data_IF_114643217679
#
_entry.id   IF_114643217679
#
_cell.length_a   1.000
_cell.length_b   1.000
_cell.length_c   1.000
_cell.angle_alpha   90.00
_cell.angle_beta   90.00
_cell.angle_gamma   90.00
#
_symmetry.space_group_name_H-M   'P 1'
#
loop_
_entity.id
_entity.type
_entity.pdbx_description
1 polymer ?
#
# COMPACT_ATOMS: atom_id res chain seq x y z
N UNK A 1 -10.85 -36.26 -61.54
CA UNK A 1 -11.40 -34.96 -62.18
C UNK A 1 -10.28 -34.50 -62.42
N UNK A 2 -9.55 -34.27 -63.70
CA UNK A 2 -8.95 -33.60 -64.76
C UNK A 2 -9.06 -32.31 -64.85
N UNK A 3 -8.55 -31.31 -64.00
CA UNK A 3 -8.77 -30.05 -64.19
C UNK A 3 -7.77 -29.39 -64.78
N UNK A 4 -8.20 -28.27 -65.91
CA UNK A 4 -8.16 -28.00 -67.17
C UNK A 4 -7.75 -26.37 -66.44
N UNK A 5 -6.40 -25.79 -66.60
CA UNK A 5 -6.04 -24.13 -66.37
C UNK A 5 -6.60 -23.53 -67.33
N UNK A 6 -7.25 -22.56 -67.05
CA UNK A 6 -7.61 -21.24 -67.75
C UNK A 6 -6.59 -20.42 -68.51
N UNK A 7 -5.03 -20.39 -68.29
CA UNK A 7 -4.63 -19.71 -68.66
C UNK A 7 -3.39 -21.32 -69.86
N UNK A 8 -3.66 -20.77 -71.13
CA UNK A 8 -2.98 -22.26 -72.08
C UNK A 8 -1.49 -22.81 -71.62
N UNK A 9 -0.76 -21.81 -70.86
CA UNK A 9 1.13 -22.20 -70.95
C UNK A 9 1.50 -22.61 -69.13
N UNK A 10 -0.05 -22.40 -68.50
CA UNK A 10 0.10 -23.04 -67.14
C UNK A 10 -0.33 -24.23 -66.92
N UNK A 11 0.34 -25.49 -66.21
CA UNK A 11 0.08 -26.51 -65.65
C UNK A 11 -0.61 -26.46 -64.80
N UNK A 12 -2.04 -27.41 -64.64
CA UNK A 12 -3.19 -27.32 -63.65
C UNK A 12 -2.08 -27.73 -61.55
N UNK A 13 -1.55 -27.00 -60.59
CA UNK A 13 -0.92 -27.70 -59.85
C UNK A 13 -1.47 -28.61 -58.70
N UNK A 14 -0.85 -29.94 -58.83
CA UNK A 14 -1.70 -30.65 -57.82
C UNK A 14 -1.26 -31.05 -56.46
N UNK A 15 -0.77 -30.06 -55.74
CA UNK A 15 -0.21 -29.83 -54.99
C UNK A 15 -0.95 -28.88 -54.14
N UNK A 16 -1.44 -28.28 -54.26
CA UNK A 16 -2.51 -27.22 -53.26
C UNK A 16 -3.23 -27.81 -52.34
N UNK A 17 -2.49 -27.15 -50.55
CA UNK A 17 -3.65 -27.03 -49.87
C UNK A 17 -5.06 -26.83 -50.00
N UNK A 18 -5.95 -27.68 -48.84
CA UNK A 18 -7.26 -27.13 -48.82
C UNK A 18 -7.60 -26.09 -48.52
N UNK A 19 -6.53 -25.35 -47.87
CA UNK A 19 -6.68 -23.98 -47.22
C UNK A 19 -6.03 -23.34 -48.78
N UNK A 20 -5.61 -23.16 -49.72
CA UNK A 20 -5.15 -22.39 -50.57
C UNK A 20 -5.81 -21.98 -51.88
N UNK A 21 -6.83 -23.06 -51.36
CA UNK A 21 -7.82 -23.47 -53.03
C UNK A 21 -9.00 -22.74 -52.68
N UNK A 22 -9.56 -21.81 -53.48
CA UNK A 22 -10.99 -21.61 -53.24
C UNK A 22 -11.73 -22.23 -54.65
N UNK A 23 -12.99 -22.95 -53.81
CA UNK A 23 -13.96 -23.64 -55.03
C UNK A 23 -15.02 -22.94 -55.27
N UNK A 24 -15.81 -22.30 -56.82
CA UNK A 24 -16.66 -21.59 -56.72
C UNK A 24 -17.26 -22.31 -57.65
N UNK A 25 -18.57 -22.93 -57.41
CA UNK A 25 -19.36 -22.71 -58.20
C UNK A 25 -20.52 -21.86 -58.94
N UNK A 26 -19.89 -21.68 -59.95
CA UNK A 26 -21.29 -20.74 -60.74
C UNK A 26 -22.29 -21.64 -60.83
N UNK A 27 -23.77 -20.74 -60.21
CA UNK A 27 -24.94 -21.15 -60.55
C UNK A 27 -25.33 -20.87 -61.89
N UNK A 28 -24.61 -21.72 -63.33
CA UNK A 28 -24.95 -21.67 -64.52
C UNK A 28 -26.44 -22.40 -64.78
N UNK A 29 -27.35 -22.23 -64.12
CA UNK A 29 -29.02 -22.71 -64.55
C UNK A 29 -29.20 -22.78 -65.94
N UNK A 30 -28.91 -23.53 -66.49
CA UNK A 30 -29.36 -23.73 -68.50
C UNK A 30 -31.22 -24.37 -67.94
N UNK A 31 -31.89 -23.30 -68.86
CA UNK A 31 -33.17 -23.15 -68.84
C UNK A 31 -33.97 -24.56 -69.66
N UNK A 32 -33.33 -25.14 -70.49
CA UNK A 32 -33.32 -26.08 -71.77
C UNK A 32 -33.38 -26.70 -71.48
N UNK A 33 -32.56 -27.66 -69.87
CA UNK A 33 -32.93 -29.39 -69.98
C UNK A 33 -32.25 -29.71 -68.33
N UNK A 34 -33.87 -29.46 -67.46
CA UNK A 34 -33.76 -30.25 -65.97
C UNK A 34 -33.87 -30.96 -65.69
N UNK A 35 -33.37 -31.92 -66.32
CA UNK A 35 -33.13 -33.84 -65.68
C UNK A 35 -31.48 -34.16 -65.87
N UNK A 36 -30.29 -33.10 -66.49
CA UNK A 36 -29.41 -33.61 -66.92
C UNK A 36 -28.63 -32.83 -65.88
N UNK A 37 -28.53 -33.79 -64.77
CA UNK A 37 -27.61 -32.98 -63.49
C UNK A 37 -26.18 -33.36 -63.49
N UNK A 38 -25.55 -34.30 -64.44
CA UNK A 38 -24.30 -34.73 -64.34
C UNK A 38 -23.24 -34.01 -64.91
N UNK A 39 -23.24 -32.84 -65.00
CA UNK A 39 -22.04 -31.69 -65.70
C UNK A 39 -21.85 -30.31 -64.46
N UNK A 40 -21.17 -30.41 -63.15
CA UNK A 40 -21.27 -29.15 -63.04
C UNK A 40 -19.68 -28.70 -63.16
N UNK A 41 -19.59 -27.75 -63.68
CA UNK A 41 -18.15 -26.42 -63.66
C UNK A 41 -18.21 -26.27 -62.34
N UNK A 42 -16.71 -26.49 -61.87
CA UNK A 42 -16.21 -25.77 -60.81
C UNK A 42 -14.83 -25.02 -60.96
N UNK A 43 -14.96 -23.96 -60.48
CA UNK A 43 -13.82 -23.00 -60.96
C UNK A 43 -13.15 -23.38 -59.30
N UNK A 44 -11.23 -23.20 -59.50
CA UNK A 44 -10.76 -23.39 -58.32
C UNK A 44 -9.84 -22.56 -58.38
N UNK A 45 -9.90 -21.50 -57.75
CA UNK A 45 -8.89 -20.29 -57.26
C UNK A 45 -8.11 -20.38 -56.55
N UNK A 46 -6.49 -20.13 -56.94
CA UNK A 46 -5.31 -20.44 -56.14
C UNK A 46 -5.14 -18.95 -55.24
N UNK A 47 -4.91 -19.32 -54.24
CA UNK A 47 -4.75 -18.59 -52.95
C UNK A 47 -3.96 -18.22 -52.20
N UNK A 48 -3.39 -19.15 -52.24
CA UNK A 48 -2.06 -19.23 -51.58
C UNK A 48 -1.23 -18.06 -50.86
N UNK A 49 -0.97 -17.07 -51.78
CA UNK A 49 -0.88 -15.52 -51.25
C UNK A 49 -1.48 -14.83 -50.39
N UNK A 50 -2.98 -15.22 -50.20
CA UNK A 50 -3.87 -14.36 -49.29
C UNK A 50 -3.65 -15.55 -48.39
N UNK A 51 -3.54 -16.50 -47.77
CA UNK A 51 -3.36 -17.88 -47.17
C UNK A 51 -1.85 -17.66 -46.22
N UNK A 52 -0.85 -17.11 -46.98
CA UNK A 52 0.41 -16.85 -46.30
C UNK A 52 -0.01 -15.33 -45.36
N UNK A 53 -0.17 -14.36 -46.00
CA UNK A 53 -0.37 -13.35 -45.59
C UNK A 53 -1.48 -12.72 -44.08
N UNK A 54 -2.52 -13.94 -44.62
CA UNK A 54 -3.13 -14.32 -43.35
C UNK A 54 -2.91 -15.05 -42.17
N UNK A 55 -2.08 -15.96 -42.62
CA UNK A 55 -1.32 -16.50 -41.24
C UNK A 55 -0.02 -15.79 -40.55
N UNK A 56 -0.13 -14.56 -41.17
CA UNK A 56 1.19 -13.77 -40.90
C UNK A 56 0.65 -12.87 -39.98
N UNK A 57 -0.56 -12.23 -40.42
CA UNK A 57 -1.48 -11.59 -39.35
C UNK A 57 -1.76 -12.27 -38.28
N UNK A 58 -1.96 -13.43 -38.29
CA UNK A 58 -2.80 -13.96 -37.48
C UNK A 58 -2.24 -14.24 -36.25
N UNK A 59 -0.21 -14.71 -36.91
CA UNK A 59 0.48 -14.96 -36.09
C UNK A 59 0.83 -13.39 -35.40
N UNK A 60 1.18 -12.63 -35.67
CA UNK A 60 1.45 -11.33 -35.72
C UNK A 60 0.20 -11.03 -34.46
N UNK A 61 -1.30 -11.19 -34.43
CA UNK A 61 -2.37 -10.55 -33.87
C UNK A 61 -2.09 -11.44 -32.37
N UNK A 62 -1.81 -12.65 -32.65
CA UNK A 62 -1.62 -12.95 -30.85
C UNK A 62 -0.36 -12.73 -30.01
N UNK A 63 0.80 -12.62 -30.74
CA UNK A 63 2.20 -11.81 -30.33
C UNK A 63 2.20 -10.82 -29.82
N UNK A 64 0.82 -9.96 -30.64
CA UNK A 64 0.43 -8.63 -30.05
C UNK A 64 -0.54 -8.51 -28.46
N UNK A 65 -1.09 -9.62 -29.04
CA UNK A 65 -1.86 -10.09 -27.83
C UNK A 65 -1.75 -10.21 -26.44
N UNK A 66 -0.42 -11.13 -26.63
CA UNK A 66 0.21 -11.71 -25.76
C UNK A 66 1.39 -10.40 -25.17
N UNK A 67 1.72 -9.71 -26.03
CA UNK A 67 2.52 -8.52 -25.58
C UNK A 67 1.86 -7.61 -24.75
N UNK A 68 0.83 -7.24 -24.97
CA UNK A 68 0.08 -6.16 -24.50
C UNK A 68 -0.56 -6.74 -23.24
N UNK A 69 -1.45 -7.66 -23.01
CA UNK A 69 -1.75 -8.46 -22.03
C UNK A 69 -0.28 -8.71 -21.18
N UNK A 70 0.85 -9.56 -21.57
CA UNK A 70 2.08 -9.64 -20.64
C UNK A 70 2.07 -8.07 -20.22
N UNK A 71 2.68 -6.61 -20.64
CA UNK A 71 3.14 -5.55 -20.33
C UNK A 71 1.93 -5.18 -19.39
N UNK A 72 0.74 -5.30 -19.86
CA UNK A 72 -0.43 -4.95 -18.78
C UNK A 72 -0.25 -5.74 -17.70
N UNK A 73 -0.47 -6.66 -17.33
CA UNK A 73 -0.40 -7.78 -16.15
C UNK A 73 0.85 -7.18 -14.96
N UNK A 74 2.24 -7.08 -16.01
CA UNK A 74 3.29 -6.62 -14.79
C UNK A 74 3.10 -5.29 -13.85
N UNK A 75 2.38 -4.35 -15.28
CA UNK A 75 2.48 -3.20 -14.39
C UNK A 75 1.18 -2.63 -13.77
N UNK A 76 0.38 -3.53 -13.98
CA UNK A 76 -0.92 -3.78 -12.44
C UNK A 76 0.05 -4.15 -11.51
N UNK A 77 0.62 -5.53 -11.52
CA UNK A 77 1.39 -6.18 -10.84
C UNK A 77 2.15 -5.23 -9.69
N UNK A 78 2.76 -4.14 -10.42
CA UNK A 78 3.51 -2.94 -10.05
C UNK A 78 2.87 -2.04 -9.32
N UNK A 79 1.89 -1.42 -9.70
CA UNK A 79 0.58 -0.75 -8.93
C UNK A 79 -0.03 -1.16 -7.74
N UNK A 80 -0.02 -2.12 -7.61
CA UNK A 80 -0.97 -3.01 -6.32
C UNK A 80 0.31 -2.89 -5.43
N UNK A 81 1.32 -3.87 -6.07
CA UNK A 81 2.70 -3.34 -4.93
C UNK A 81 2.78 -2.44 -4.23
N UNK A 82 3.04 -1.18 -5.21
CA UNK A 82 3.76 0.18 -4.64
C UNK A 82 2.55 0.57 -3.57
N UNK A 83 1.07 0.61 -4.66
CA UNK A 83 -0.23 1.58 -3.40
C UNK A 83 -0.62 0.96 -2.81
N UNK A 84 -0.30 -0.16 -2.73
CA UNK A 84 -1.39 -1.01 -1.80
C UNK A 84 -0.70 -1.76 -0.63
N UNK A 85 -0.14 -2.79 -1.02
CA UNK A 85 0.76 -4.00 -0.46
C UNK A 85 2.09 -3.33 0.13
N UNK A 86 3.03 -2.56 0.24
CA UNK A 86 3.92 -1.86 0.33
C UNK A 86 3.27 -0.61 1.86
N UNK A 87 2.07 0.30 1.38
CA UNK A 87 1.27 0.74 2.77
C UNK A 87 0.96 -0.03 4.06
N UNK A 88 0.35 -1.37 3.75
CA UNK A 88 0.03 -2.26 4.58
C UNK A 88 0.91 -3.10 5.31
N UNK A 89 2.18 -2.99 4.37
CA UNK A 89 3.52 -3.89 5.25
C UNK A 89 3.52 -2.81 6.22
N UNK A 90 3.71 -1.55 6.02
CA UNK A 90 4.92 -0.76 6.88
C UNK A 90 3.64 -0.57 8.07
N UNK A 91 2.32 -0.74 7.57
CA UNK A 91 1.16 -0.55 9.02
C UNK A 91 1.54 -1.75 10.02
N UNK A 92 1.12 -2.57 8.87
CA UNK A 92 1.57 -4.02 9.97
C UNK A 92 2.89 -4.03 10.76
N UNK A 93 3.82 -3.48 10.09
CA UNK A 93 5.22 -3.75 11.22
C UNK A 93 4.83 -2.83 11.51
N UNK A 94 4.27 -1.44 12.09
CA UNK A 94 4.51 -0.59 13.21
C UNK A 94 2.93 -1.07 14.05
N UNK A 95 2.20 -1.49 13.67
CA UNK A 95 1.33 -2.48 14.70
C UNK A 95 2.03 -3.49 15.71
N UNK A 96 3.02 -4.21 15.05
CA UNK A 96 3.08 -5.70 15.45
C UNK A 96 4.57 -4.98 16.46
N UNK A 97 4.96 -3.79 16.11
CA UNK A 97 6.00 -3.34 17.37
C UNK A 97 5.58 -2.90 18.33
N UNK A 98 4.31 -2.05 18.40
CA UNK A 98 3.43 -1.74 19.21
C UNK A 98 2.68 -2.45 19.94
N UNK A 99 2.53 -3.39 19.45
CA UNK A 99 1.69 -4.77 20.18
C UNK A 99 3.00 -5.33 21.12
N UNK A 100 4.42 -5.66 20.77
CA UNK A 100 5.27 -6.03 21.09
C UNK A 100 5.71 -5.29 22.57
N UNK A 101 5.53 -4.08 22.49
CA UNK A 101 5.95 -3.23 23.45
C UNK A 101 5.09 -2.00 23.14
N UNK A 102 4.15 -1.57 23.90
CA UNK A 102 3.26 -0.51 23.17
C UNK A 102 4.13 1.27 23.60
N UNK A 103 4.95 1.29 24.90
CA UNK A 103 5.85 2.35 24.84
C UNK A 103 6.61 2.53 23.00
N UNK A 104 6.42 1.82 22.77
CA UNK A 104 7.62 2.60 21.07
C UNK A 104 6.53 2.79 20.58
N UNK A 105 4.87 3.26 20.48
CA UNK A 105 3.89 4.18 20.24
C UNK A 105 4.17 5.34 20.16
N UNK A 106 4.60 5.69 21.74
CA UNK A 106 5.03 7.27 22.08
C UNK A 106 6.59 7.72 21.53
N UNK A 107 7.07 7.14 20.92
CA UNK A 107 8.57 7.02 20.77
C UNK A 107 8.18 7.42 19.09
N UNK A 108 7.64 6.26 18.14
CA UNK A 108 7.06 6.74 16.29
C UNK A 108 6.61 8.11 16.58
N UNK A 109 5.31 8.01 17.77
CA UNK A 109 4.82 9.30 17.31
C UNK A 109 5.61 10.19 17.59
N UNK A 110 6.31 11.14 18.81
CA UNK A 110 7.02 11.75 18.84
C UNK A 110 8.31 11.86 17.71
N UNK A 111 8.74 11.05 16.83
CA UNK A 111 9.41 10.99 15.69
C UNK A 111 8.73 11.20 14.75
N UNK A 112 7.36 10.73 14.20
CA UNK A 112 6.45 11.48 13.03
C UNK A 112 6.58 12.86 13.23
N UNK A 113 5.79 13.19 14.88
CA UNK A 113 5.57 14.80 14.93
C UNK A 113 6.81 15.68 14.68
N UNK A 114 8.40 15.17 15.00
CA UNK A 114 9.49 15.80 15.10
C UNK A 114 10.16 15.98 13.31
N UNK A 115 9.13 14.73 13.01
CA UNK A 115 9.43 14.97 11.07
C UNK A 115 8.85 15.46 10.32
N UNK A 116 7.66 15.77 10.96
CA UNK A 116 6.93 16.57 10.26
C UNK A 116 6.87 18.05 10.27
N UNK A 117 7.55 18.85 11.74
CA UNK A 117 8.17 19.95 11.93
C UNK A 117 9.41 20.04 11.26
N UNK A 118 10.10 19.01 11.22
CA UNK A 118 11.78 19.18 10.31
C UNK A 118 11.35 19.68 8.66
N UNK A 119 10.22 18.76 8.45
CA UNK A 119 9.63 18.64 6.90
C UNK A 119 8.72 20.33 6.46
N UNK A 120 7.71 20.97 7.10
CA UNK A 120 7.69 21.85 7.47
C UNK A 120 8.61 23.53 7.51
N UNK A 121 9.43 23.20 8.71
CA UNK A 121 10.71 23.96 8.45
C UNK A 121 11.32 24.00 7.50
N UNK A 122 11.92 23.23 6.54
CA UNK A 122 12.18 22.72 4.97
C UNK A 122 11.49 23.58 4.21
N UNK A 123 10.50 23.29 4.22
CA UNK A 123 9.49 24.06 3.24
C UNK A 123 9.09 24.91 3.16
N UNK A 124 9.40 25.83 4.38
CA UNK A 124 9.42 27.49 4.43
C UNK A 124 10.72 27.53 4.29
N UNK A 125 12.01 27.42 4.82
CA UNK A 125 13.00 27.85 3.96
C UNK A 125 13.24 27.75 2.66
N UNK A 126 12.55 26.82 1.88
CA UNK A 126 12.43 26.65 0.64
C UNK A 126 11.86 27.69 -0.14
N UNK A 127 10.67 27.99 0.53
CA UNK A 127 9.56 29.23 0.57
C UNK A 127 10.61 30.37 0.39
N UNK A 128 11.37 30.53 1.32
CA UNK A 128 12.02 31.85 1.86
C UNK A 128 13.61 32.01 0.67
N UNK A 129 13.74 31.62 0.11
CA UNK A 129 15.01 31.54 -0.70
C UNK A 129 14.34 32.38 -2.16
N UNK A 130 15.20 33.62 -2.02
CA UNK A 130 14.53 34.52 -3.10
C UNK A 130 16.30 34.22 -4.05
N UNK A 131 16.26 34.15 -5.49
CA UNK A 131 17.09 35.34 -6.21
C UNK A 131 18.24 34.63 -6.56
N UNK A 132 18.89 34.01 -7.71
CA UNK A 132 19.83 33.43 -8.07
C UNK A 132 19.73 31.89 -7.86
N UNK A 133 19.55 31.50 -6.64
CA UNK A 133 20.07 29.93 -6.42
C UNK A 133 19.00 28.94 -7.15
N UNK A 134 17.31 29.74 -7.18
CA UNK A 134 16.45 29.12 -8.02
C UNK A 134 16.79 28.33 -9.66
N UNK A 135 17.84 29.42 -10.01
CA UNK A 135 18.48 29.00 -11.44
C UNK A 135 19.23 27.96 -11.77
N UNK A 136 19.92 27.76 -10.62
CA UNK A 136 20.92 26.43 -10.10
C UNK A 136 20.19 25.11 -10.07
N UNK A 137 18.84 25.38 -9.01
CA UNK A 137 18.20 24.36 -9.27
C UNK A 137 17.54 23.56 -10.49
N UNK A 138 17.08 24.63 -11.40
CA UNK A 138 16.38 24.22 -12.33
C UNK A 138 17.41 23.44 -13.43
N UNK A 139 18.53 23.76 -13.00
CA UNK A 139 19.51 22.91 -14.01
C UNK A 139 20.31 21.85 -13.81
N UNK A 140 19.91 21.58 -12.25
CA UNK A 140 19.99 20.64 -11.50
C UNK A 140 18.71 19.58 -11.38
N UNK A 141 17.92 20.31 -11.31
CA UNK A 141 16.25 19.72 -11.53
C UNK A 141 16.27 18.47 -12.55
N UNK A 142 17.01 18.85 -13.87
CA UNK A 142 16.57 17.48 -15.23
C UNK A 142 17.39 16.47 -14.90
N UNK A 143 18.21 16.12 -14.05
CA UNK A 143 18.76 14.81 -13.64
C UNK A 143 18.21 14.10 -12.59
N UNK A 144 16.72 14.90 -11.90
CA UNK A 144 16.11 13.73 -10.86
C UNK A 144 14.77 13.61 -11.20
N UNK A 145 14.20 13.98 -11.74
CA UNK A 145 13.25 13.87 -12.18
C UNK A 145 12.08 11.78 -12.11
N UNK A 146 13.08 11.25 -11.93
CA UNK A 146 12.74 9.53 -12.03
C UNK A 146 12.25 8.83 -11.12
N UNK A 147 12.49 9.69 -9.67
CA UNK A 147 11.97 9.12 -8.54
C UNK A 147 10.43 9.46 -8.48
N UNK A 148 9.50 8.69 -9.33
CA UNK A 148 8.21 8.20 -8.82
C UNK A 148 7.86 9.07 -7.45
N UNK A 149 7.26 9.62 -7.03
CA UNK A 149 6.23 10.14 -6.27
C UNK A 149 4.88 9.54 -6.60
N UNK A 150 4.93 8.44 -5.75
CA UNK A 150 3.88 7.34 -6.10
C UNK A 150 3.05 8.37 -4.71
N UNK A 151 1.81 8.96 -4.54
CA UNK A 151 0.62 9.57 -3.82
C UNK A 151 0.15 8.43 -3.29
N UNK A 152 0.90 8.50 -2.08
CA UNK A 152 0.49 7.27 -0.80
C UNK A 152 -1.00 7.49 -0.90
N UNK A 153 -2.02 6.06 -0.87
CA UNK A 153 -3.38 6.89 -0.48
C UNK A 153 -3.29 7.07 0.72
N UNK A 154 -4.08 8.59 0.98
CA UNK A 154 -3.75 9.38 2.15
C UNK A 154 -4.84 8.86 3.04
N UNK A 155 -5.98 7.88 3.18
CA UNK A 155 -6.81 6.81 3.58
C UNK A 155 -5.76 6.00 4.53
N UNK A 156 -4.87 5.41 3.55
CA UNK A 156 -4.07 4.49 4.62
C UNK A 156 -2.47 4.79 5.71
N UNK A 157 -2.22 6.09 5.12
CA UNK A 157 -1.37 6.73 5.85
C UNK A 157 -2.27 7.60 7.32
N UNK A 158 -3.38 7.96 6.66
CA UNK A 158 -3.82 8.64 8.25
C UNK A 158 -4.66 7.65 8.97
N UNK A 159 -4.99 6.01 8.61
CA UNK A 159 -4.94 4.86 9.33
C UNK A 159 -3.65 4.45 9.58
N UNK A 160 -2.68 4.69 9.34
CA UNK A 160 -1.31 4.35 10.18
C UNK A 160 -0.83 5.34 11.44
N UNK A 161 -0.94 6.64 10.89
CA UNK A 161 -1.03 7.64 12.01
C UNK A 161 -2.06 7.77 13.24
N UNK A 162 -3.27 7.30 12.53
CA UNK A 162 -4.19 6.99 13.98
C UNK A 162 -4.11 5.82 15.21
N UNK A 163 -3.32 4.47 14.02
CA UNK A 163 -2.77 3.62 15.13
C UNK A 163 -1.59 4.12 15.72
N UNK A 164 -1.20 5.38 15.88
CA UNK A 164 0.72 5.41 16.47
C UNK A 164 -0.37 6.58 17.25
N UNK A 165 -0.87 7.28 16.96
CA UNK A 165 -2.01 8.18 18.19
C UNK A 165 -2.90 7.54 18.41
N UNK A 166 -2.99 6.52 19.07
CA UNK A 166 -4.16 5.50 20.02
C UNK A 166 -2.98 5.00 20.60
N UNK A 167 -1.93 4.12 19.93
CA UNK A 167 -1.20 3.46 20.65
C UNK A 167 -0.44 4.16 21.68
N UNK A 168 -0.06 5.89 21.32
CA UNK A 168 0.39 6.66 22.29
C UNK A 168 -0.21 7.16 23.15
N UNK A 169 -1.37 7.31 23.15
CA UNK A 169 -2.53 7.76 24.31
C UNK A 169 -2.71 6.18 25.16
N UNK A 170 -2.89 5.18 24.55
CA UNK A 170 -2.29 3.75 25.51
C UNK A 170 -1.21 4.04 26.22
N UNK A 171 -0.12 3.94 25.46
CA UNK A 171 1.09 3.99 26.38
C UNK A 171 0.70 4.62 27.59
N UNK A 172 0.62 6.31 27.23
CA UNK A 172 0.28 7.33 28.25
C UNK A 172 -0.68 6.66 29.27
N UNK A 173 -1.28 6.28 28.94
CA UNK A 173 -2.53 5.91 29.52
C UNK A 173 -2.61 4.62 30.62
N UNK A 174 -1.47 3.64 30.54
CA UNK A 174 -0.50 2.70 31.03
C UNK A 174 0.40 3.19 31.66
N UNK A 175 0.94 3.71 31.44
CA UNK A 175 2.39 3.78 31.73
C UNK A 175 3.73 2.87 32.09
N UNK A 176 4.68 2.58 32.11
CA UNK A 176 5.66 1.69 31.74
C UNK A 176 5.37 0.57 32.50
N UNK A 177 4.30 0.26 33.72
CA UNK A 177 4.55 -0.94 34.52
C UNK A 177 3.28 -1.94 33.40
N UNK A 178 2.13 -0.67 33.24
CA UNK A 178 0.90 -0.94 32.61
C UNK A 178 1.04 -1.93 31.14
N UNK A 179 2.60 -0.95 30.71
CA UNK A 179 2.75 -1.22 29.29
C UNK A 179 3.33 -2.79 29.08
N UNK A 180 3.70 -3.02 29.95
CA UNK A 180 4.25 -4.58 30.24
C UNK A 180 3.21 -5.56 30.38
N UNK A 181 1.95 -5.23 30.76
CA UNK A 181 0.80 -6.06 31.10
C UNK A 181 -0.26 -6.18 29.91
N UNK A 182 -0.12 -4.95 28.86
CA UNK A 182 -1.07 -5.02 28.19
C UNK A 182 -0.02 -5.64 26.72
N UNK A 183 1.00 -5.33 26.89
CA UNK A 183 1.95 -6.61 26.00
C UNK A 183 1.83 -7.95 25.86
N UNK A 184 1.54 -7.98 27.10
CA UNK A 184 1.26 -9.72 26.94
C UNK A 184 -0.35 -10.05 26.72
N UNK A 185 -1.10 -9.50 27.21
CA UNK A 185 -2.97 -9.25 26.84
C UNK A 185 -2.81 -9.25 25.14
N UNK A 186 -2.14 -8.71 24.38
CA UNK A 186 -1.99 -8.60 23.07
C UNK A 186 -0.91 -9.67 22.48
N UNK A 187 0.33 -10.00 23.28
CA UNK A 187 0.77 -11.38 22.40
C UNK A 187 -0.31 -12.49 22.42
N UNK A 188 -1.07 -13.00 23.61
CA UNK A 188 -1.49 -14.34 23.28
C UNK A 188 -2.73 -14.30 22.51
N UNK A 189 -2.71 -13.57 21.42
CA UNK A 189 -3.99 -12.87 20.41
C UNK A 189 -3.27 -13.74 19.06
N UNK A 190 -2.62 -15.03 19.27
CA UNK A 190 -1.81 -15.55 17.66
C UNK A 190 -2.52 -15.34 16.68
N UNK A 191 -3.59 -14.82 16.27
CA UNK A 191 -4.46 -14.47 14.89
C UNK A 191 -5.41 -13.72 14.69
N UNK A 192 -5.76 -13.23 15.59
CA UNK A 192 -6.12 -11.37 15.80
C UNK A 192 -5.24 -10.38 16.78
N UNK A 193 -5.70 -9.14 15.96
CA UNK A 193 -5.39 -7.73 16.94
C UNK A 193 -5.80 -7.70 17.96
N UNK A 194 -6.83 -8.84 18.41
CA UNK A 194 -7.71 -9.05 19.77
C UNK A 194 -6.68 -8.48 21.00
N UNK A 195 -7.05 -8.02 21.72
CA UNK A 195 -6.53 -7.68 23.32
C UNK A 195 -7.33 -9.06 23.83
N UNK A 196 -6.42 -9.89 24.48
CA UNK A 196 -7.30 -10.57 25.70
C UNK A 196 -7.14 -10.05 27.45
N UNK A 197 -8.11 -9.73 27.61
CA UNK A 197 -8.00 -9.08 29.07
C UNK A 197 -7.76 -10.35 30.28
N UNK A 198 -8.40 -11.79 29.72
CA UNK A 198 -8.57 -12.38 31.08
C UNK A 198 -7.67 -13.63 30.72
N UNK A 199 -6.03 -12.71 31.05
CA UNK A 199 -5.11 -13.44 31.45
C UNK A 199 -4.50 -13.39 32.78
N UNK A 200 -4.31 -14.32 33.73
CA UNK A 200 -3.90 -14.50 34.53
C UNK A 200 -2.80 -13.35 35.59
N UNK A 201 -2.85 -12.56 36.25
CA UNK A 201 -1.81 -11.99 36.40
C UNK A 201 -0.49 -12.37 37.38
N UNK A 202 0.23 -11.91 37.55
CA UNK A 202 1.77 -12.27 37.91
C UNK A 202 1.54 -11.57 39.77
N UNK A 203 1.82 -12.41 40.64
CA UNK A 203 1.43 -11.79 42.46
C UNK A 203 3.14 -10.96 42.11
N UNK A 204 2.73 -9.79 42.32
CA UNK A 204 3.72 -8.56 42.96
C UNK A 204 3.48 -8.39 44.16
N UNK A 205 4.75 -7.98 45.13
CA UNK A 205 5.30 -7.99 46.67
C UNK A 205 5.65 -6.48 46.32
N UNK A 206 4.68 -5.53 46.78
CA UNK A 206 4.97 -3.71 46.81
C UNK A 206 5.07 -3.30 48.07
N UNK A 207 6.22 -2.49 48.37
CA UNK A 207 5.38 -1.17 49.14
C UNK A 207 5.43 -0.07 48.61
N UNK A 208 3.55 0.54 49.24
CA UNK A 208 3.09 1.52 48.95
C UNK A 208 3.66 2.70 49.50
N UNK A 209 3.99 3.90 48.80
CA UNK A 209 4.17 5.09 49.44
C UNK A 209 3.18 6.11 49.52
N UNK A 210 2.16 6.90 50.33
CA UNK A 210 1.86 7.63 50.12
C UNK A 210 2.52 9.31 50.44
N UNK A 211 2.30 10.22 49.79
CA UNK A 211 2.78 11.57 50.11
C UNK A 211 1.95 12.55 49.67
N UNK A 212 2.07 13.98 50.86
CA UNK A 212 0.65 14.79 50.63
C UNK A 212 1.24 15.63 50.19
N UNK A 213 0.79 17.27 50.30
CA UNK A 213 1.11 18.46 50.41
C UNK A 213 0.17 19.30 51.29
N UNK A 214 1.10 19.05 52.53
CA UNK A 214 0.04 20.28 53.51
C UNK A 214 -0.46 21.24 53.27
N UNK A 215 -1.18 21.87 53.99
CA UNK A 215 -1.95 22.72 53.80
C UNK A 215 -2.01 23.05 52.16
N UNK A 216 -2.55 22.76 51.36
CA UNK A 216 -2.83 22.84 49.89
C UNK A 216 -3.97 23.22 50.15
N UNK A 217 -5.30 23.46 50.43
CA UNK A 217 -6.20 24.49 50.27
C UNK A 217 -5.83 25.86 50.94
N UNK A 218 -4.73 25.89 51.57
CA UNK A 218 -4.76 27.53 51.29
C UNK A 218 -3.66 27.90 50.35
N UNK A 219 -3.10 26.83 49.83
CA UNK A 219 -2.19 27.05 48.48
C UNK A 219 -3.06 27.19 47.27
N UNK A 220 -3.79 26.66 47.39
CA UNK A 220 -5.37 27.36 46.12
C UNK A 220 -5.99 28.22 46.66
N UNK A 221 -6.21 28.81 47.15
CA UNK A 221 -6.88 29.74 47.43
C UNK A 221 -6.13 31.44 46.97
N UNK A 222 -4.33 31.20 46.93
CA UNK A 222 -3.62 32.46 47.26
C UNK A 222 -3.04 31.98 45.27
N UNK A 223 -2.70 30.65 44.83
CA UNK A 223 -2.15 30.42 43.35
C UNK A 223 -3.73 30.75 42.01
N UNK A 224 -4.88 30.47 42.97
CA UNK A 224 -5.99 30.37 41.79
C UNK A 224 -5.81 29.19 40.64
N UNK A 225 -6.05 29.93 39.50
CA UNK A 225 -5.77 29.38 37.77
C UNK A 225 -3.97 28.58 37.91
N UNK A 226 -2.97 28.86 38.68
CA UNK A 226 -2.14 28.49 38.71
C UNK A 226 -1.60 27.17 39.71
N UNK A 227 -2.74 26.65 40.22
CA UNK A 227 -2.25 25.18 41.36
C UNK A 227 -1.76 24.21 40.26
N UNK A 228 -2.66 24.14 38.99
CA UNK A 228 -2.32 23.00 38.33
C UNK A 228 -1.19 22.81 38.07
N UNK A 229 -0.34 24.15 37.97
CA UNK A 229 1.49 24.12 37.22
C UNK A 229 1.83 24.02 38.46
N UNK A 230 1.70 24.19 39.73
CA UNK A 230 2.46 24.09 41.03
C UNK A 230 2.39 22.52 41.40
N UNK A 231 1.12 22.12 41.46
CA UNK A 231 1.32 20.61 41.13
C UNK A 231 1.72 19.53 40.03
N UNK A 232 1.89 20.11 39.16
CA UNK A 232 2.82 19.79 38.21
C UNK A 232 4.53 19.66 38.21
N UNK A 233 4.80 20.51 39.03
CA UNK A 233 5.88 20.86 39.38
C UNK A 233 6.38 19.93 40.28
N UNK A 234 5.32 19.79 41.44
CA UNK A 234 6.36 18.89 42.38
C UNK A 234 5.46 17.22 41.84
N UNK A 235 4.85 17.00 41.15
CA UNK A 235 4.62 15.98 40.66
C UNK A 235 5.87 15.71 39.54
N UNK A 236 6.56 16.93 38.94
CA UNK A 236 7.81 16.09 38.30
C UNK A 236 9.02 15.68 39.03
N UNK A 237 9.00 16.25 40.20
CA UNK A 237 10.12 16.13 41.32
C UNK A 237 10.13 14.74 42.25
N UNK A 238 8.44 14.36 42.66
CA UNK A 238 8.03 12.92 43.03
C UNK A 238 8.66 11.77 42.30
N UNK A 239 7.58 11.99 41.02
CA UNK A 239 8.09 10.86 40.01
C UNK A 239 9.24 10.96 39.43
N UNK A 240 10.09 11.92 39.56
CA UNK A 240 11.07 12.00 39.58
C UNK A 240 12.87 11.23 40.50
N UNK A 241 12.16 11.45 41.85
CA UNK A 241 12.78 10.78 42.82
C UNK A 241 12.56 9.06 42.66
N UNK A 242 10.89 9.18 42.47
CA UNK A 242 10.58 7.30 42.78
C UNK A 242 11.21 7.06 41.39
N UNK A 243 11.13 7.28 40.24
CA UNK A 243 11.72 6.43 39.33
C UNK A 243 12.95 6.11 39.66
N UNK A 244 13.98 7.05 40.03
CA UNK A 244 15.66 6.94 40.57
C UNK A 244 15.50 5.49 40.97
N UNK A 245 14.60 5.76 42.17
CA UNK A 245 14.31 4.40 43.62
C UNK A 245 14.09 3.61 43.12
N UNK A 246 13.34 3.19 41.43
CA UNK A 246 13.19 2.04 41.25
C UNK A 246 11.55 1.86 41.12
N UNK A 247 10.65 2.95 42.21
CA UNK A 247 9.49 2.64 41.98
C UNK A 247 8.88 3.08 40.75
N UNK A 248 7.40 3.18 41.35
CA UNK A 248 6.23 3.39 39.92
C UNK A 248 5.22 4.66 40.33
N UNK A 249 5.27 5.63 39.93
CA UNK A 249 4.31 6.40 40.62
C UNK A 249 2.66 6.14 40.12
N UNK A 250 1.81 6.10 40.59
CA UNK A 250 0.46 5.74 40.03
C UNK A 250 -0.31 6.55 39.97
N UNK A 251 -0.46 7.83 40.82
CA UNK A 251 -2.00 8.07 40.98
C UNK A 251 -1.46 9.74 41.60
N UNK A 252 -2.06 10.99 40.97
CA UNK A 252 -1.99 12.22 41.38
C UNK A 252 -3.68 12.93 41.41
N UNK A 253 -4.14 13.54 42.73
CA UNK A 253 -5.13 13.72 43.05
C UNK A 253 -5.09 15.09 43.27
N UNK A 254 -3.98 16.07 43.11
CA UNK A 254 -3.54 17.73 43.14
C UNK A 254 -2.84 17.59 44.42
N UNK A 255 -3.17 17.21 45.76
CA UNK A 255 -2.37 17.52 47.17
C UNK A 255 -1.71 16.13 47.32
N UNK A 256 -2.10 15.00 47.12
CA UNK A 256 -1.69 13.52 47.24
C UNK A 256 -1.10 12.71 45.73
N UNK A 257 -0.16 11.92 46.34
CA UNK A 257 0.14 11.50 45.26
C UNK A 257 0.84 9.76 45.86
N UNK A 258 0.38 9.04 45.23
CA UNK A 258 0.68 7.40 45.48
C UNK A 258 1.76 6.74 44.17
#
# INVERSE_FOLDING_TARGET
VRGTSLVSDIECPSDLRFNERTAVLPLLRKETDPDNFNTYFILVMDDRLKAYWAAVLNMCQTLFICLVLGVGALFFARDANVLVLGPIERMMVKLTRIRDNPLMATMLGDEEFRREETARAKEAARQARTGLSKLWDIITFQRTQLTVGGHEPLETVMLEKTIIKIGSLLALGFGEAGAEIIGKNMQGAERSAGVNAMIPGRKVEAVFGFCDIRNFTDATEVLNDKVMVFVNQIGQIVHGIVDEFHGAANKNIGDAFL
#
